data_IF_020263848884
#
_entry.id   IF_020263848884
#
_cell.length_a   1.000
_cell.length_b   1.000
_cell.length_c   1.000
_cell.angle_alpha   90.00
_cell.angle_beta   90.00
_cell.angle_gamma   90.00
#
_symmetry.space_group_name_H-M   'P 1'
#
loop_
_entity.id
_entity.type
_entity.pdbx_description
1 polymer ?
#
# COMPACT_ATOMS: atom_id res chain seq x y z
N UNK A 1 7.71 -13.53 -16.26
CA UNK A 1 7.72 -11.96 -15.85
C UNK A 1 7.27 -12.17 -14.32
N UNK A 2 8.30 -12.41 -13.31
CA UNK A 2 8.06 -12.11 -11.82
C UNK A 2 7.46 -10.26 -11.49
N UNK A 3 6.44 -9.84 -11.49
CA UNK A 3 6.13 -8.92 -11.07
C UNK A 3 6.68 -8.76 -9.44
N UNK A 4 7.78 -8.40 -9.15
CA UNK A 4 8.03 -8.18 -7.47
C UNK A 4 7.10 -7.71 -6.90
N UNK A 5 6.13 -7.86 -6.16
CA UNK A 5 5.31 -7.73 -5.22
C UNK A 5 5.94 -6.41 -4.42
N UNK A 6 6.08 -5.60 -4.20
CA UNK A 6 6.88 -4.69 -2.98
C UNK A 6 5.72 -4.85 -1.92
N UNK A 7 5.87 -5.43 -0.75
CA UNK A 7 5.42 -5.29 0.58
C UNK A 7 5.06 -3.55 1.37
N UNK A 8 4.11 -3.25 1.34
CA UNK A 8 3.85 -2.43 1.90
C UNK A 8 3.22 -2.69 3.58
N UNK A 9 3.61 -1.95 4.25
CA UNK A 9 3.07 -2.05 5.83
C UNK A 9 1.73 -1.26 5.95
N UNK A 10 0.50 -1.39 6.31
CA UNK A 10 -0.43 -0.37 6.91
C UNK A 10 0.01 0.49 7.77
N UNK A 11 -0.71 1.61 7.99
CA UNK A 11 -0.08 2.54 9.41
C UNK A 11 -0.97 2.46 10.55
N UNK A 12 -2.43 1.74 10.09
CA UNK A 12 -3.39 0.81 11.05
C UNK A 12 -3.19 0.11 11.70
N UNK A 13 -2.89 -0.78 11.04
CA UNK A 13 -2.63 -2.51 11.25
C UNK A 13 -1.12 -2.70 11.38
N UNK A 14 -0.48 -2.92 12.20
CA UNK A 14 1.20 -3.31 12.15
C UNK A 14 1.31 -4.74 11.31
N UNK A 15 0.55 -4.70 10.41
CA UNK A 15 0.47 -6.00 8.98
C UNK A 15 1.62 -5.13 7.73
N UNK A 16 2.05 -6.35 7.28
CA UNK A 16 2.36 -5.87 5.69
C UNK A 16 1.67 -6.77 4.52
N UNK A 17 1.20 -6.36 3.87
CA UNK A 17 0.31 -6.51 2.77
C UNK A 17 1.49 -6.29 0.95
N UNK A 18 0.59 -7.14 0.73
CA UNK A 18 2.07 -7.66 -0.91
C UNK A 18 1.31 -7.25 -1.96
N UNK A 19 1.73 -5.81 -2.84
CA UNK A 19 1.14 -5.45 -3.48
C UNK A 19 -0.05 -4.53 -3.25
N UNK A 20 -0.63 -3.93 -4.26
CA UNK A 20 -1.29 -2.94 -4.61
C UNK A 20 -2.98 -3.39 -3.83
N UNK A 21 -3.58 -4.44 -4.75
CA UNK A 21 -4.75 -4.99 -4.15
C UNK A 21 -5.05 -5.48 -3.18
N UNK A 22 -4.13 -5.92 -2.37
CA UNK A 22 -4.11 -6.40 -1.11
C UNK A 22 -3.56 -5.33 -0.32
N UNK A 23 -3.37 -4.06 -0.42
CA UNK A 23 -3.21 -2.77 0.59
C UNK A 23 -4.44 -2.20 -0.16
N UNK A 24 -4.99 -1.80 -0.74
CA UNK A 24 -5.96 -1.49 -1.13
C UNK A 24 -7.33 -1.78 -1.10
N UNK A 25 -7.33 -3.61 -1.00
CA UNK A 25 -8.47 -4.13 -0.69
C UNK A 25 -8.63 -3.84 1.26
N UNK A 26 -7.48 -4.19 1.64
CA UNK A 26 -7.24 -4.22 3.37
C UNK A 26 -7.68 -2.47 3.69
N UNK A 27 -7.83 -1.31 3.12
CA UNK A 27 -7.78 -0.22 3.23
C UNK A 27 -9.29 0.32 3.30
N UNK A 28 -9.88 -0.33 2.66
CA UNK A 28 -11.26 -0.47 1.73
C UNK A 28 -12.26 -1.41 3.01
N UNK A 29 -11.82 -2.29 3.04
CA UNK A 29 -12.64 -3.25 3.73
C UNK A 29 -12.39 -3.49 5.53
N UNK A 30 -10.94 -2.93 5.76
CA UNK A 30 -11.06 -3.35 7.50
C UNK A 30 -10.99 -1.81 7.60
N UNK A 31 -10.43 -0.29 7.02
CA UNK A 31 -10.86 1.06 7.68
C UNK A 31 -11.65 1.41 7.23
N UNK A 32 -12.57 0.89 6.35
CA UNK A 32 -13.93 1.51 5.50
C UNK A 32 -13.19 3.23 4.60
N UNK A 33 -11.88 2.95 3.77
CA UNK A 33 -11.75 3.84 3.32
C UNK A 33 -12.49 4.42 2.03
N UNK A 34 -12.35 5.47 1.36
CA UNK A 34 -12.50 5.29 -0.06
C UNK A 34 -11.49 5.13 -0.95
N UNK A 35 -12.11 4.21 -2.47
CA UNK A 35 -10.64 3.94 -2.88
C UNK A 35 -10.00 4.59 -3.28
N UNK A 36 -10.51 6.13 -3.50
CA UNK A 36 -9.50 7.24 -4.03
C UNK A 36 -8.59 7.24 -3.06
N UNK A 37 -9.26 7.25 -1.98
CA UNK A 37 -7.53 7.70 -0.49
C UNK A 37 -6.96 6.25 -0.62
N UNK A 38 -7.55 5.27 -0.21
CA UNK A 38 -6.49 4.06 -0.83
C UNK A 38 -5.88 4.10 -1.51
N UNK A 39 -5.98 4.33 -2.75
CA UNK A 39 -5.03 4.71 -3.66
C UNK A 39 -4.28 5.88 -3.62
N UNK A 40 -4.45 6.71 -3.27
CA UNK A 40 -3.52 7.31 -2.95
C UNK A 40 -2.36 7.16 -1.86
N UNK A 41 -2.72 6.48 -0.66
CA UNK A 41 -2.07 6.05 0.01
C UNK A 41 -0.98 4.90 -0.39
N UNK A 42 -1.44 4.02 -1.31
CA UNK A 42 -0.31 3.01 -1.79
C UNK A 42 0.88 3.80 -2.54
N UNK A 43 0.18 4.90 -3.62
CA UNK A 43 1.16 5.54 -4.70
C UNK A 43 1.88 6.07 -3.44
N UNK A 44 1.78 6.59 -2.20
CA UNK A 44 2.68 7.50 -1.52
C UNK A 44 3.49 6.54 -0.45
N UNK A 45 3.40 5.55 -0.42
CA UNK A 45 3.70 3.84 0.28
C UNK A 45 4.83 3.99 -0.69
N UNK A 46 4.67 3.46 -1.84
CA UNK A 46 5.79 3.03 -2.87
C UNK A 46 6.24 4.31 -3.41
N UNK A 47 6.07 5.37 -3.68
CA UNK A 47 6.55 6.68 -4.20
C UNK A 47 7.74 6.72 -2.76
N UNK A 48 7.31 6.90 -1.36
CA UNK A 48 8.35 7.09 -0.50
C UNK A 48 9.36 6.01 -0.37
N UNK A 49 9.40 4.95 -0.96
CA UNK A 49 10.49 4.11 -1.43
C UNK A 49 11.61 4.74 -2.01
N UNK A 50 10.84 5.11 -2.97
CA UNK A 50 12.04 5.42 -4.48
C UNK A 50 12.74 6.44 -4.05
N UNK A 51 12.37 7.45 -3.12
CA UNK A 51 13.02 8.57 -2.19
C UNK A 51 14.32 8.23 -1.41
N UNK A 52 14.12 7.36 -1.13
CA UNK A 52 15.07 6.83 0.03
C UNK A 52 16.71 5.64 -0.38
N UNK A 53 16.91 6.87 -1.92
CA UNK A 53 18.33 6.13 -2.25
C UNK A 53 18.86 7.55 -2.20
N UNK A 54 19.55 7.89 -1.20
CA UNK A 54 20.69 8.95 -1.17
C UNK A 54 21.51 8.66 -0.22
#
# INVERSE_FOLDING_TARGET
MQQVLLPTKCSYCDILLEGREQFVGHMIHSHELPIAQAEEMWESSVSARMCRSA
#
